data_IF_392287025717
#
_entry.id   IF_392287025717
#
_cell.length_a   1.000
_cell.length_b   1.000
_cell.length_c   1.000
_cell.angle_alpha   90.00
_cell.angle_beta   90.00
_cell.angle_gamma   90.00
#
_symmetry.space_group_name_H-M   'P 1'
#
loop_
_entity.id
_entity.type
_entity.pdbx_description
1 polymer ?
#
# COMPACT_ATOMS: atom_id res chain seq x y z
N UNK A 1 -11.04 -54.38 47.85
CA UNK A 1 -11.52 -53.37 47.14
C UNK A 1 -11.15 -51.91 46.72
N UNK A 2 -10.13 -51.91 45.48
CA UNK A 2 -9.69 -50.17 45.44
C UNK A 2 -10.41 -50.08 44.17
N UNK A 3 -10.52 -49.04 44.15
CA UNK A 3 -11.22 -48.66 43.07
C UNK A 3 -9.78 -47.27 42.51
N UNK A 4 -9.70 -47.61 40.82
CA UNK A 4 -9.03 -46.83 40.25
C UNK A 4 -9.55 -45.22 40.38
N UNK A 5 -8.50 -44.11 40.45
CA UNK A 5 -8.59 -42.60 40.40
C UNK A 5 -8.56 -42.68 38.71
N UNK A 6 -9.35 -41.97 37.91
CA UNK A 6 -9.13 -41.78 36.53
C UNK A 6 -8.59 -40.18 36.75
N UNK A 7 -7.41 -39.75 36.40
CA UNK A 7 -6.76 -38.46 36.47
C UNK A 7 -7.46 -37.86 35.22
N UNK A 8 -8.37 -36.98 34.73
CA UNK A 8 -8.76 -36.36 33.36
C UNK A 8 -7.73 -35.15 33.75
N UNK A 9 -6.62 -35.50 32.42
CA UNK A 9 -5.68 -34.59 32.66
C UNK A 9 -6.62 -33.46 30.95
N UNK A 10 -7.10 -32.09 31.46
CA UNK A 10 -7.50 -31.35 30.66
C UNK A 10 -6.42 -30.52 30.22
N UNK A 11 -6.49 -30.78 28.78
CA UNK A 11 -5.17 -30.43 27.62
C UNK A 11 -5.81 -28.99 27.49
N UNK A 12 -5.65 -27.45 28.48
CA UNK A 12 -5.79 -25.95 27.78
C UNK A 12 -4.99 -26.09 26.78
N UNK A 13 -5.32 -26.49 25.45
CA UNK A 13 -5.21 -25.77 24.15
C UNK A 13 -5.73 -23.90 24.61
N UNK A 14 -3.67 -23.38 24.16
CA UNK A 14 -4.47 -21.67 24.35
C UNK A 14 -4.91 -21.39 22.94
N UNK A 15 -5.88 -21.05 22.82
CA UNK A 15 -6.81 -20.48 21.67
C UNK A 15 -5.71 -19.52 21.60
N UNK A 16 -4.77 -19.14 20.58
CA UNK A 16 -4.02 -17.97 20.15
C UNK A 16 -5.00 -17.22 19.41
N UNK A 17 -6.09 -16.56 20.16
CA UNK A 17 -6.69 -14.77 19.71
C UNK A 17 -5.57 -14.23 18.21
N UNK A 18 -5.23 -14.55 17.17
CA UNK A 18 -4.80 -13.85 16.53
C UNK A 18 -5.94 -12.45 16.51
N UNK A 19 -5.47 -11.49 16.92
CA UNK A 19 -5.78 -10.28 16.78
C UNK A 19 -5.57 -9.92 15.21
N UNK A 20 -6.56 -9.91 14.59
CA UNK A 20 -6.53 -9.58 12.87
C UNK A 20 -6.58 -8.08 13.46
N UNK A 21 -5.23 -7.31 12.88
CA UNK A 21 -4.99 -5.78 13.02
C UNK A 21 -6.17 -5.63 11.84
N UNK A 22 -6.93 -4.36 12.15
CA UNK A 22 -8.11 -3.84 11.36
C UNK A 22 -7.40 -3.25 10.25
N UNK A 23 -7.31 -4.06 8.90
CA UNK A 23 -7.11 -4.29 7.63
C UNK A 23 -7.56 -2.91 7.23
N UNK A 24 -6.55 -1.93 6.77
CA UNK A 24 -7.09 -0.55 6.02
C UNK A 24 -6.96 -1.18 4.69
N UNK A 25 -8.16 -0.56 4.00
CA UNK A 25 -8.10 -0.60 2.68
C UNK A 25 -7.81 0.63 1.72
N UNK A 26 -6.85 0.74 0.91
CA UNK A 26 -6.60 1.95 0.05
C UNK A 26 -6.48 1.18 -1.24
N UNK A 27 -7.01 2.26 -2.19
CA UNK A 27 -6.44 2.26 -3.47
C UNK A 27 -6.00 3.55 -4.10
N UNK A 28 -5.18 3.51 -5.24
CA UNK A 28 -4.45 4.41 -5.80
C UNK A 28 -4.87 3.89 -7.51
N UNK A 29 -5.12 4.78 -8.26
CA UNK A 29 -5.16 4.41 -9.94
C UNK A 29 -4.32 5.46 -10.41
N UNK A 30 -3.39 5.47 -11.46
CA UNK A 30 -2.82 6.30 -11.75
C UNK A 30 -2.69 6.02 -13.39
N UNK A 31 -2.65 7.33 -13.91
CA UNK A 31 -2.94 7.92 -15.54
C UNK A 31 -1.65 8.36 -15.51
N UNK A 32 -0.73 8.15 -16.89
CA UNK A 32 0.10 8.77 -17.38
C UNK A 32 -0.12 10.15 -18.00
N UNK A 33 0.97 11.35 -18.18
CA UNK A 33 0.47 12.09 -19.47
C UNK A 33 -0.31 11.87 -21.15
N UNK A 34 0.62 10.73 -21.11
CA UNK A 34 0.11 10.49 -22.91
C UNK A 34 -1.11 9.70 -22.60
N UNK A 35 -1.81 8.89 -21.72
CA UNK A 35 -2.59 8.36 -21.34
C UNK A 35 -4.11 9.23 -21.16
N UNK A 36 -3.84 10.73 -20.45
CA UNK A 36 -4.80 11.36 -20.33
C UNK A 36 -5.39 12.14 -21.47
N UNK A 37 -6.64 12.92 -20.68
CA UNK A 37 -7.30 13.80 -22.17
C UNK A 37 -6.70 15.00 -22.05
N UNK A 38 -6.27 15.35 -20.80
CA UNK A 38 -6.12 16.68 -21.01
C UNK A 38 -3.99 17.22 -20.94
N UNK A 39 -3.91 15.97 -21.13
CA UNK A 39 -2.55 15.67 -21.14
C UNK A 39 -1.29 16.22 -19.95
N UNK A 40 -2.50 15.58 -18.56
CA UNK A 40 -1.97 15.72 -17.23
C UNK A 40 -1.42 14.78 -16.64
N UNK A 41 -0.55 14.34 -15.81
CA UNK A 41 -0.60 12.75 -14.88
C UNK A 41 -1.81 12.94 -13.52
N UNK A 42 -2.55 12.07 -13.50
CA UNK A 42 -3.76 11.91 -13.17
C UNK A 42 -3.62 10.73 -11.58
N UNK A 43 -3.15 11.06 -10.21
CA UNK A 43 -3.36 10.05 -9.24
C UNK A 43 -4.63 10.26 -8.58
N UNK A 44 -5.60 8.87 -8.40
CA UNK A 44 -6.47 9.11 -7.42
C UNK A 44 -5.85 8.59 -6.11
N UNK A 45 -6.42 8.79 -5.12
CA UNK A 45 -6.15 7.91 -4.13
C UNK A 45 -6.88 7.79 -2.89
N UNK A 46 -7.80 6.67 -2.42
CA UNK A 46 -8.75 6.52 -1.06
C UNK A 46 -7.52 6.05 -0.33
N UNK A 47 -8.02 6.66 1.11
CA UNK A 47 -7.33 5.78 2.29
C UNK A 47 -8.32 5.81 3.14
N UNK A 48 -8.62 4.40 3.59
CA UNK A 48 -9.67 3.88 4.14
C UNK A 48 -9.17 3.13 5.72
N UNK A 49 -9.31 4.33 6.69
CA UNK A 49 -8.88 4.42 7.68
C UNK A 49 -9.95 4.22 8.82
N UNK A 50 -10.09 3.35 9.82
CA UNK A 50 -10.85 3.45 10.79
C UNK A 50 -10.70 4.34 11.44
N UNK A 51 -9.76 5.67 11.97
CA UNK A 51 -9.66 6.52 13.08
C UNK A 51 -9.35 7.60 11.95
N UNK A 52 -8.86 7.94 10.99
CA UNK A 52 -9.24 9.33 10.34
C UNK A 52 -10.11 9.52 9.15
N UNK A 53 -10.79 10.53 9.86
CA UNK A 53 -11.42 11.42 8.66
C UNK A 53 -10.85 12.55 8.20
N UNK A 54 -10.52 12.14 7.35
CA UNK A 54 -10.84 13.44 6.12
C UNK A 54 -10.35 15.02 5.97
N UNK A 55 -9.31 15.09 7.18
CA UNK A 55 -8.43 16.47 7.63
C UNK A 55 -7.46 16.75 6.20
N UNK A 56 -7.77 17.37 5.41
CA UNK A 56 -6.80 17.83 4.41
C UNK A 56 -5.65 18.46 5.25
N UNK A 57 -4.91 17.57 4.59
CA UNK A 57 -3.07 17.59 5.40
C UNK A 57 -2.54 19.17 4.80
N UNK A 58 -2.61 19.76 5.20
CA UNK A 58 -1.70 21.59 4.65
C UNK A 58 -0.42 21.93 5.71
N UNK A 59 0.76 21.74 4.78
CA UNK A 59 2.08 22.64 5.39
C UNK A 59 2.27 23.75 4.43
N UNK A 60 2.36 24.73 5.32
CA UNK A 60 2.84 25.91 4.36
C UNK A 60 4.36 26.34 5.31
N UNK A 61 5.25 26.03 3.93
CA UNK A 61 6.66 26.01 4.19
C UNK A 61 6.95 28.08 4.88
N UNK A 62 8.03 28.27 6.14
CA UNK A 62 7.68 29.67 6.14
C UNK A 62 9.01 30.23 5.48
N UNK A 63 8.62 31.68 5.52
CA UNK A 63 9.08 32.60 4.43
C UNK A 63 10.67 32.86 5.62
N UNK A 64 11.41 32.77 4.66
CA UNK A 64 12.80 32.70 5.04
C UNK A 64 12.91 31.57 5.34
N UNK A 65 12.69 29.96 5.78
CA UNK A 65 12.90 28.61 6.15
C UNK A 65 12.67 28.67 7.26
N UNK A 66 13.70 27.51 7.85
CA UNK A 66 14.19 27.02 9.10
C UNK A 66 15.14 27.31 9.48
N UNK A 67 15.84 27.62 10.80
CA UNK A 67 17.11 27.76 11.55
C UNK A 67 17.85 26.44 10.97
N UNK A 68 19.23 26.40 10.85
CA UNK A 68 20.15 25.43 10.49
C UNK A 68 20.43 24.72 12.34
N UNK A 69 20.44 23.06 12.08
CA UNK A 69 20.17 22.33 13.27
C UNK A 69 18.47 22.51 13.89
N UNK A 70 17.54 23.01 13.50
CA UNK A 70 16.13 22.74 14.15
C UNK A 70 15.68 21.41 13.93
N UNK A 71 15.14 21.03 14.43
CA UNK A 71 14.69 19.36 14.59
C UNK A 71 13.01 19.73 14.28
N UNK A 72 12.80 18.59 13.37
CA UNK A 72 10.93 17.60 13.21
C UNK A 72 10.80 16.47 13.86
N UNK A 73 10.11 17.23 15.05
CA UNK A 73 9.05 15.98 15.57
C UNK A 73 8.45 15.04 14.52
N UNK A 74 8.20 13.89 14.57
CA UNK A 74 7.79 12.34 13.49
C UNK A 74 6.53 11.99 14.98
N UNK A 75 5.76 11.74 13.96
CA UNK A 75 5.03 11.04 14.83
C UNK A 75 4.03 10.30 13.61
N UNK A 76 3.34 9.27 14.30
CA UNK A 76 3.00 8.02 13.49
C UNK A 76 1.81 8.28 13.19
N UNK A 77 1.30 8.12 11.59
CA UNK A 77 0.20 9.11 11.19
C UNK A 77 -1.01 8.78 11.53
N UNK A 78 -1.68 7.16 11.76
CA UNK A 78 -2.74 6.77 12.20
C UNK A 78 -3.10 6.95 13.91
N UNK A 79 -1.92 6.88 14.65
CA UNK A 79 -2.16 7.13 15.84
C UNK A 79 -2.03 8.66 16.84
N UNK A 80 -0.95 9.01 16.09
CA UNK A 80 -0.39 10.10 16.98
C UNK A 80 0.76 9.80 17.72
N UNK A 81 1.36 8.68 17.64
CA UNK A 81 2.58 8.28 18.59
C UNK A 81 4.34 8.99 17.94
N UNK A 82 4.41 9.57 19.11
CA UNK A 82 5.63 10.23 18.98
C UNK A 82 6.66 9.37 18.66
N UNK A 83 7.36 9.76 17.61
CA UNK A 83 8.17 8.28 16.70
C UNK A 83 9.86 8.70 17.01
N UNK A 84 9.67 10.16 17.21
CA UNK A 84 11.15 11.03 17.13
C UNK A 84 11.68 11.61 16.66
N UNK A 85 12.67 12.55 16.60
CA UNK A 85 13.25 13.66 16.19
C UNK A 85 14.18 13.27 15.43
N UNK A 86 13.87 14.12 13.81
CA UNK A 86 15.03 14.06 12.75
C UNK A 86 15.45 15.72 12.51
N UNK A 87 16.44 15.58 11.61
CA UNK A 87 17.14 17.14 11.29
C UNK A 87 15.81 17.87 10.28
N UNK A 88 15.33 19.05 10.76
CA UNK A 88 14.38 19.95 9.33
C UNK A 88 14.98 19.99 8.63
N UNK A 89 14.77 20.77 6.96
CA UNK A 89 15.32 21.10 6.25
C UNK A 89 14.91 22.83 6.32
N UNK A 90 16.42 23.09 5.77
CA UNK A 90 15.90 24.81 6.01
C UNK A 90 15.04 25.02 4.83
N UNK A 91 15.14 24.54 4.04
CA UNK A 91 13.91 25.48 2.91
C UNK A 91 13.52 24.28 2.57
N UNK A 92 11.83 23.52 3.18
CA UNK A 92 11.11 23.07 2.87
C UNK A 92 10.10 23.55 1.70
N UNK A 93 9.47 22.45 1.15
CA UNK A 93 8.47 23.00 0.02
C UNK A 93 6.99 22.72 1.21
N UNK A 94 6.21 23.97 0.37
CA UNK A 94 4.87 23.37 0.71
C UNK A 94 3.80 22.39 0.48
N UNK A 95 2.98 22.33 1.29
CA UNK A 95 2.09 20.84 0.88
C UNK A 95 1.06 20.86 1.10
N UNK A 96 -0.03 20.37 0.10
CA UNK A 96 -1.60 20.75 -0.34
C UNK A 96 -2.00 18.93 -0.05
N UNK A 97 -2.74 18.03 0.67
CA UNK A 97 -2.87 16.55 0.84
C UNK A 97 -1.74 15.76 0.54
N UNK A 98 -1.44 15.03 -0.76
CA UNK A 98 -0.44 14.59 -1.16
C UNK A 98 0.23 15.18 -2.27
N UNK A 99 0.16 16.54 -2.29
CA UNK A 99 0.80 17.28 -3.34
C UNK A 99 1.75 18.57 -3.10
N UNK A 100 2.86 18.68 -3.41
CA UNK A 100 3.79 19.95 -2.88
C UNK A 100 3.69 20.68 -4.15
N UNK A 101 4.39 22.35 -3.98
CA UNK A 101 4.50 23.57 -4.90
C UNK A 101 4.66 23.30 -5.99
N UNK A 102 5.75 21.90 -6.39
CA UNK A 102 6.21 21.75 -7.58
C UNK A 102 5.29 20.70 -8.47
N UNK A 103 4.46 20.33 -7.49
CA UNK A 103 3.11 18.98 -8.62
C UNK A 103 3.76 17.65 -8.26
N UNK A 104 4.60 17.63 -7.32
CA UNK A 104 4.98 16.11 -6.99
C UNK A 104 4.03 15.35 -6.21
N UNK A 105 3.25 14.46 -6.23
CA UNK A 105 2.48 13.34 -6.06
C UNK A 105 3.05 12.37 -5.03
N UNK A 106 2.51 11.75 -3.91
CA UNK A 106 2.58 10.72 -3.65
C UNK A 106 1.49 10.36 -3.05
N UNK A 107 0.99 9.09 -3.32
CA UNK A 107 -0.07 8.13 -2.40
C UNK A 107 0.10 7.04 -2.22
N UNK A 108 -0.01 6.45 -1.31
CA UNK A 108 0.02 4.83 -1.01
C UNK A 108 -1.11 4.37 -0.70
N UNK A 109 -0.63 2.53 -0.70
CA UNK A 109 -1.78 1.82 0.07
C UNK A 109 -0.93 0.76 0.64
N UNK A 110 -1.23 -0.22 1.84
CA UNK A 110 -0.27 -1.05 2.89
C UNK A 110 -0.64 -2.29 1.88
N UNK A 111 0.02 -3.09 1.69
CA UNK A 111 0.14 -4.05 1.42
C UNK A 111 0.48 -5.25 2.17
N UNK A 112 0.79 -4.64 3.83
CA UNK A 112 1.34 -5.51 4.64
C UNK A 112 3.08 -6.53 4.09
N UNK A 113 2.40 -7.69 3.81
CA UNK A 113 3.52 -8.15 3.18
C UNK A 113 4.10 -9.30 4.44
N UNK A 114 5.30 -9.85 4.59
CA UNK A 114 5.71 -10.65 5.67
C UNK A 114 6.25 -9.77 7.03
N UNK A 115 4.80 -10.00 7.86
CA UNK A 115 4.70 -9.06 9.47
C UNK A 115 6.07 -9.24 10.22
N UNK A 116 7.07 -10.31 9.99
CA UNK A 116 7.96 -10.15 10.91
C UNK A 116 9.46 -9.18 10.12
N UNK A 117 9.29 -8.43 9.35
CA UNK A 117 10.15 -7.47 8.11
C UNK A 117 9.73 -5.90 9.46
N UNK A 118 8.81 -6.05 9.61
CA UNK A 118 8.41 -4.63 10.33
C UNK A 118 8.41 -4.45 11.56
N UNK A 119 9.91 -3.34 11.52
CA UNK A 119 10.41 -2.59 12.69
C UNK A 119 9.74 -1.36 13.44
N UNK A 120 9.13 -1.69 14.82
CA UNK A 120 8.49 -0.96 15.63
C UNK A 120 9.51 0.46 16.09
N UNK A 121 11.00 -0.27 15.76
CA UNK A 121 11.62 0.88 16.62
C UNK A 121 12.16 2.05 15.40
N UNK A 122 11.36 1.64 14.15
CA UNK A 122 11.69 2.58 13.44
C UNK A 122 10.90 4.05 13.65
N UNK A 123 11.86 5.14 13.28
CA UNK A 123 11.16 6.61 13.21
C UNK A 123 10.55 7.11 12.12
N UNK A 124 10.38 6.37 10.86
CA UNK A 124 9.39 6.56 9.38
C UNK A 124 8.14 5.53 9.54
N UNK A 125 6.93 6.42 9.83
CA UNK A 125 5.60 5.93 9.04
C UNK A 125 5.77 5.73 7.44
N UNK A 126 4.42 5.05 6.93
CA UNK A 126 4.23 5.34 5.53
C UNK A 126 3.75 6.75 5.75
N UNK A 127 2.92 7.74 6.83
CA UNK A 127 2.65 8.71 6.36
C UNK A 127 3.14 9.32 6.91
N UNK A 128 4.13 9.69 7.92
CA UNK A 128 5.63 10.52 7.71
C UNK A 128 6.62 10.29 6.46
N UNK A 129 6.62 9.45 6.27
CA UNK A 129 7.50 9.10 4.70
C UNK A 129 7.23 9.93 3.82
N UNK A 130 6.07 10.19 3.23
CA UNK A 130 5.10 11.08 2.05
C UNK A 130 5.19 12.33 2.34
N UNK A 131 4.78 12.71 3.92
CA UNK A 131 4.83 14.32 4.27
C UNK A 131 6.23 14.86 4.17
N UNK A 132 7.29 13.95 4.65
CA UNK A 132 8.51 14.87 4.76
C UNK A 132 9.38 14.68 3.24
N UNK A 133 9.09 13.88 2.70
CA UNK A 133 9.61 13.51 1.05
C UNK A 133 9.02 14.51 0.64
N UNK A 134 7.73 15.21 0.25
CA UNK A 134 6.83 16.27 -0.22
C UNK A 134 7.40 17.39 0.17
N UNK A 135 7.84 17.54 1.41
CA UNK A 135 8.65 18.75 1.73
C UNK A 135 10.08 18.96 1.29
N UNK A 136 10.61 17.73 0.53
CA UNK A 136 12.12 17.63 0.45
C UNK A 136 12.86 17.54 -0.73
N UNK A 137 11.71 16.89 -1.86
CA UNK A 137 12.41 16.72 -3.49
C UNK A 137 10.83 17.25 -3.92
N UNK A 138 11.74 17.23 -5.46
CA UNK A 138 10.73 18.46 -6.18
C UNK A 138 10.46 17.69 -7.27
N UNK A 139 10.95 15.87 -7.79
CA UNK A 139 10.63 15.29 -8.85
C UNK A 139 10.64 14.47 -8.44
N UNK A 140 9.74 13.20 -8.68
CA UNK A 140 9.40 11.71 -9.02
C UNK A 140 10.80 10.70 -8.43
N UNK A 141 11.40 10.96 -9.21
CA UNK A 141 13.06 10.17 -8.95
C UNK A 141 13.80 10.98 -7.54
N UNK A 142 13.60 12.32 -7.38
CA UNK A 142 14.08 12.82 -6.09
C UNK A 142 13.26 12.19 -5.04
N UNK A 143 11.83 12.05 -5.22
CA UNK A 143 11.05 11.61 -3.95
C UNK A 143 11.35 10.19 -3.52
N UNK A 144 11.75 9.25 -4.70
CA UNK A 144 12.31 7.80 -4.62
C UNK A 144 13.68 7.60 -3.49
N UNK A 145 14.23 8.87 -4.45
CA UNK A 145 15.66 8.55 -2.80
C UNK A 145 15.37 8.85 -1.68
N UNK A 146 15.07 10.07 -1.57
CA UNK A 146 14.56 10.80 -0.35
C UNK A 146 14.14 9.61 0.30
N UNK A 147 13.16 9.39 0.46
CA UNK A 147 12.08 8.20 0.75
C UNK A 147 13.38 7.23 1.78
N UNK A 148 13.86 6.51 -0.02
CA UNK A 148 14.79 5.53 0.84
C UNK A 148 16.07 5.88 2.04
N UNK A 149 16.82 6.65 2.02
CA UNK A 149 17.68 7.76 2.75
C UNK A 149 17.06 7.93 4.10
N UNK A 150 15.57 8.15 4.15
CA UNK A 150 14.85 8.41 5.44
C UNK A 150 14.77 7.01 5.90
N UNK A 151 14.47 5.97 5.13
CA UNK A 151 13.82 4.78 5.93
C UNK A 151 15.37 4.34 6.69
N UNK A 152 16.30 4.31 5.75
CA UNK A 152 18.01 3.68 5.93
C UNK A 152 18.68 4.71 7.11
N UNK A 153 18.18 5.59 7.33
CA UNK A 153 18.84 6.80 8.21
C UNK A 153 17.86 6.81 9.65
N UNK A 154 16.60 6.78 9.49
CA UNK A 154 15.74 6.48 10.98
C UNK A 154 15.04 5.30 11.14
N UNK A 155 15.32 4.27 10.35
CA UNK A 155 14.44 2.74 10.06
C UNK A 155 12.93 3.50 10.01
N UNK A 156 12.34 2.06 9.67
CA UNK A 156 10.81 1.79 9.02
C UNK A 156 9.95 1.06 9.65
N UNK A 157 8.87 2.06 10.43
CA UNK A 157 8.33 1.15 10.98
C UNK A 157 6.80 0.89 10.39
N UNK A 158 6.33 0.79 9.32
CA UNK A 158 4.98 0.22 8.77
C UNK A 158 5.41 -1.17 8.33
N UNK A 159 4.42 -1.71 8.14
CA UNK A 159 4.19 -2.27 7.25
C UNK A 159 4.69 -2.59 5.61
N UNK A 160 4.73 -3.39 5.18
CA UNK A 160 4.58 -3.38 3.40
C UNK A 160 3.90 -2.17 2.69
N UNK A 161 4.67 -1.28 2.02
CA UNK A 161 3.82 -0.34 1.26
C UNK A 161 4.09 -0.15 -0.53
N UNK A 162 2.84 -0.24 -0.96
CA UNK A 162 2.68 0.58 -2.20
C UNK A 162 2.42 1.88 -2.26
N UNK A 163 3.98 2.95 -3.19
CA UNK A 163 3.73 4.30 -3.06
C UNK A 163 3.34 4.26 -4.64
N UNK A 164 2.45 5.21 -5.02
CA UNK A 164 2.47 5.83 -6.53
C UNK A 164 3.16 6.96 -6.41
N UNK A 165 4.33 7.80 -7.19
CA UNK A 165 5.01 8.88 -6.83
C UNK A 165 4.92 9.37 -8.61
N UNK A 166 4.03 10.53 -8.45
CA UNK A 166 4.57 11.32 -10.01
C UNK A 166 4.87 12.60 -9.58
N UNK A 167 5.08 12.98 -11.05
CA UNK A 167 5.04 14.40 -11.01
C UNK A 167 4.61 14.95 -12.32
N UNK A 168 5.17 16.00 -12.63
CA UNK A 168 4.38 16.38 -14.02
C UNK A 168 4.69 15.73 -15.60
N UNK A 169 6.09 14.74 -15.63
CA UNK A 169 6.61 13.89 -16.63
C UNK A 169 7.06 12.67 -16.30
N UNK A 170 7.03 12.10 -15.11
CA UNK A 170 6.85 10.42 -14.81
C UNK A 170 5.82 10.21 -13.83
N UNK A 171 5.83 9.10 -13.94
CA UNK A 171 4.90 8.20 -13.18
C UNK A 171 4.99 7.10 -12.90
N UNK A 172 5.49 6.62 -11.20
CA UNK A 172 6.18 5.55 -10.70
C UNK A 172 5.62 5.11 -9.46
N UNK A 173 5.38 3.26 -9.47
CA UNK A 173 5.41 2.43 -8.48
C UNK A 173 6.40 2.03 -7.66
N UNK A 174 6.63 2.41 -6.48
CA UNK A 174 7.73 1.95 -5.75
C UNK A 174 7.48 1.25 -5.01
N UNK A 175 7.47 -0.06 -4.38
CA UNK A 175 6.88 -1.22 -3.27
C UNK A 175 8.22 -1.11 -2.27
N UNK A 176 7.97 -1.22 -1.29
CA UNK A 176 8.54 -1.32 0.16
C UNK A 176 8.28 -2.04 1.41
N UNK A 177 9.58 -2.74 2.10
CA UNK A 177 9.22 -3.21 2.94
C UNK A 177 10.30 -3.85 3.94
N UNK A 178 9.95 -3.52 5.48
CA UNK A 178 10.87 -3.05 6.30
C UNK A 178 11.98 -4.62 6.37
N UNK A 179 13.58 -4.24 6.91
CA UNK A 179 14.17 -5.42 6.75
C UNK A 179 13.98 -6.51 8.74
N UNK A 180 12.82 -6.28 9.16
CA UNK A 180 13.18 -6.42 10.68
C UNK A 180 13.69 -5.80 11.49
N UNK A 181 13.35 -6.46 12.97
CA UNK A 181 14.42 -6.11 14.10
C UNK A 181 15.34 -6.76 14.34
N UNK A 182 16.60 -6.43 14.27
CA UNK A 182 17.71 -7.58 15.29
C UNK A 182 18.49 -6.16 16.05
N UNK A 183 18.56 -6.84 17.11
CA UNK A 183 19.60 -6.35 18.25
C UNK A 183 20.60 -5.86 17.66
N UNK A 184 21.05 -4.56 17.57
CA UNK A 184 22.39 -4.12 17.53
C UNK A 184 23.57 -4.18 19.03
N UNK A 185 23.05 -4.55 19.83
CA UNK A 185 23.98 -4.60 21.05
C UNK A 185 24.07 -3.51 21.97
N UNK A 186 23.03 -2.47 21.60
CA UNK A 186 23.15 -0.87 21.38
C UNK A 186 21.99 -0.03 22.13
N UNK A 187 21.08 -1.00 21.88
CA UNK A 187 19.68 -0.60 22.08
C UNK A 187 18.79 0.07 20.64
N UNK A 188 19.70 0.21 19.80
CA UNK A 188 18.98 0.30 18.46
C UNK A 188 19.09 -1.18 17.19
N UNK A 189 18.39 -1.18 15.98
CA UNK A 189 18.23 -1.89 15.12
C UNK A 189 19.48 -2.36 14.08
N UNK A 190 20.07 -3.61 14.21
CA UNK A 190 21.19 -3.38 13.13
C UNK A 190 20.96 -3.97 11.39
N UNK A 191 19.44 -4.30 11.51
CA UNK A 191 18.63 -4.31 10.04
C UNK A 191 17.94 -3.16 9.60
N UNK A 192 18.03 -1.86 10.35
CA UNK A 192 17.66 -0.59 10.07
C UNK A 192 17.40 -0.83 8.68
N UNK A 193 16.36 0.01 7.91
CA UNK A 193 16.21 0.38 7.01
C UNK A 193 14.89 -0.11 5.81
N UNK A 194 14.85 0.14 4.69
CA UNK A 194 14.16 -0.87 3.80
C UNK A 194 14.68 -1.88 2.85
N UNK A 195 13.98 -3.21 2.21
CA UNK A 195 14.21 -3.15 0.82
C UNK A 195 13.02 -2.61 -0.22
N UNK A 196 13.43 -2.58 -1.72
CA UNK A 196 12.38 -1.58 -1.98
C UNK A 196 12.67 -1.92 -3.95
N UNK A 197 11.51 -2.17 -4.40
CA UNK A 197 11.56 -1.52 -6.16
C UNK A 197 10.65 -0.62 -6.20
N UNK A 198 11.41 0.28 -7.45
CA UNK A 198 10.52 1.72 -8.22
C UNK A 198 10.43 0.83 -9.30
N UNK A 199 9.12 1.02 -10.20
CA UNK A 199 8.87 0.95 -11.56
C UNK A 199 8.53 2.05 -12.26
N UNK A 200 9.35 2.73 -13.37
CA UNK A 200 8.50 3.76 -13.86
C UNK A 200 7.28 2.94 -14.87
N UNK A 201 6.24 3.66 -14.73
CA UNK A 201 5.24 3.00 -15.82
C UNK A 201 5.50 3.98 -17.15
N UNK A 202 5.55 3.28 -18.28
CA UNK A 202 5.56 4.02 -19.83
C UNK A 202 4.71 5.05 -19.99
N UNK A 203 4.52 6.32 -20.61
CA UNK A 203 3.77 7.29 -21.17
C UNK A 203 3.01 6.38 -22.05
N UNK A 204 1.54 6.94 -21.48
CA UNK A 204 0.47 6.29 -22.46
C UNK A 204 0.02 5.48 -22.11
N UNK A 205 0.26 4.70 -20.72
CA UNK A 205 -0.35 3.66 -19.82
C UNK A 205 -0.70 4.28 -18.51
N UNK A 206 -1.70 3.11 -18.19
CA UNK A 206 -2.79 3.44 -16.86
C UNK A 206 -2.20 2.17 -15.58
N UNK A 207 -1.67 2.40 -14.89
CA UNK A 207 -1.68 1.12 -13.72
C UNK A 207 -2.48 1.47 -12.30
N UNK A 208 -2.18 1.00 -11.60
CA UNK A 208 -2.98 0.66 -10.15
C UNK A 208 -2.41 -0.14 -9.22
N UNK A 209 -2.72 0.18 -7.79
CA UNK A 209 -2.25 -0.94 -6.86
C UNK A 209 -3.71 -0.79 -5.46
N UNK A 210 -3.55 -1.50 -4.80
CA UNK A 210 -4.78 -1.65 -3.99
C UNK A 210 -4.63 -2.90 -2.58
N UNK A 211 -3.37 -2.31 -2.17
CA UNK A 211 -3.18 -3.36 -0.97
C UNK A 211 -2.47 -4.73 -1.36
N UNK A 212 -1.82 -4.42 -2.41
CA UNK A 212 -1.33 -5.41 -2.75
C UNK A 212 -0.01 -5.58 -3.29
N UNK A 213 1.13 -6.22 -3.34
CA UNK A 213 2.37 -5.28 -4.02
C UNK A 213 2.58 -6.39 -5.56
N UNK A 214 2.66 -5.32 -6.28
CA UNK A 214 2.26 -5.79 -7.80
C UNK A 214 3.44 -5.87 -8.70
N UNK A 215 4.97 -5.72 -8.40
CA UNK A 215 6.08 -5.80 -8.57
C UNK A 215 6.46 -7.14 -8.75
N UNK A 216 7.00 -7.80 -9.96
CA UNK A 216 7.29 -8.89 -10.61
C UNK A 216 8.53 -8.99 -10.44
N UNK A 217 9.05 -9.81 -11.37
CA UNK A 217 10.05 -9.70 -12.26
C UNK A 217 10.71 -8.31 -12.23
N UNK A 218 12.14 -7.26 -12.45
CA UNK A 218 12.22 -6.04 -13.26
C UNK A 218 13.59 -6.12 -13.59
N UNK A 219 13.65 -5.15 -14.87
CA UNK A 219 15.37 -5.44 -15.33
C UNK A 219 16.37 -4.77 -14.00
N UNK A 220 17.11 -5.50 -14.00
CA UNK A 220 18.20 -4.78 -13.21
C UNK A 220 19.72 -3.62 -13.72
N UNK A 221 19.07 -3.64 -15.00
CA UNK A 221 20.29 -2.82 -15.69
C UNK A 221 19.21 -1.50 -16.63
N UNK A 222 18.36 -1.26 -16.10
CA UNK A 222 17.70 -0.35 -16.82
C UNK A 222 17.42 1.08 -15.78
N UNK A 223 18.53 1.99 -15.09
CA UNK A 223 18.12 2.66 -14.39
C UNK A 223 17.40 4.40 -14.38
N UNK A 224 16.77 4.09 -16.02
CA UNK A 224 16.00 4.98 -16.43
C UNK A 224 14.31 4.73 -16.23
N UNK A 225 14.23 3.54 -16.01
CA UNK A 225 13.13 2.54 -16.13
C UNK A 225 13.03 2.04 -14.37
N UNK A 226 13.95 1.22 -13.75
CA UNK A 226 14.09 1.00 -12.68
C UNK A 226 14.92 1.03 -11.84
N UNK A 227 14.15 1.49 -10.49
CA UNK A 227 15.30 1.64 -9.49
C UNK A 227 15.30 1.10 -7.90
N UNK A 228 15.83 0.43 -7.48
CA UNK A 228 16.31 -0.46 -6.45
C UNK A 228 17.25 -0.70 -5.13
N UNK A 229 16.38 -1.14 -4.39
CA UNK A 229 18.05 -1.02 -3.24
C UNK A 229 18.84 -2.11 -3.55
N UNK A 230 20.16 -2.19 -3.53
CA UNK A 230 21.18 -3.26 -3.81
C UNK A 230 21.44 -4.14 -3.14
N UNK A 231 20.64 -4.23 -2.10
CA UNK A 231 20.25 -5.30 -1.14
C UNK A 231 18.77 -6.19 -1.76
N UNK A 232 17.97 -6.05 -2.11
CA UNK A 232 16.89 -6.61 -2.79
C UNK A 232 16.47 -7.69 -2.63
N UNK A 233 17.85 -8.71 -3.24
CA UNK A 233 17.21 -9.57 -3.76
C UNK A 233 18.63 -10.30 -2.70
N UNK A 234 19.67 -9.86 -2.16
CA UNK A 234 20.70 -10.61 -1.53
C UNK A 234 19.52 -10.92 -0.01
N UNK A 235 18.94 -10.23 0.63
CA UNK A 235 18.24 -9.94 1.43
C UNK A 235 16.97 -10.87 1.64
N UNK A 236 16.79 -11.23 0.17
CA UNK A 236 15.31 -12.40 0.47
C UNK A 236 16.06 -13.50 0.40
N UNK A 237 17.42 -13.45 -0.03
CA UNK A 237 18.28 -15.00 0.00
C UNK A 237 18.91 -15.03 1.04
N UNK A 238 19.06 -14.06 2.19
CA UNK A 238 19.42 -14.02 3.40
C UNK A 238 17.66 -14.99 4.39
N UNK A 239 17.05 -14.03 4.26
CA UNK A 239 15.45 -14.50 4.85
C UNK A 239 15.11 -15.85 4.45
N UNK A 240 15.84 -16.42 3.17
CA UNK A 240 14.95 -17.29 3.09
C UNK A 240 13.81 -17.26 1.99
N UNK A 241 14.15 -16.20 1.51
CA UNK A 241 12.51 -15.95 0.80
C UNK A 241 12.31 -16.62 -0.78
N UNK A 242 13.36 -16.71 -1.35
CA UNK A 242 14.14 -16.63 -2.14
C UNK A 242 15.36 -17.61 -2.60
N UNK A 243 15.19 -18.60 -3.90
CA UNK A 243 16.32 -18.91 -4.21
C UNK A 243 16.15 -19.29 -5.47
N UNK A 244 17.35 -18.47 -6.29
CA UNK A 244 17.11 -18.68 -8.06
C UNK A 244 17.78 -17.76 -8.42
N UNK A 245 18.55 -17.44 -9.79
CA UNK A 245 19.26 -16.38 -10.38
C UNK A 245 18.40 -14.96 -10.73
N UNK A 246 19.07 -14.41 -10.24
CA UNK A 246 18.61 -12.27 -9.80
C UNK A 246 17.06 -12.32 -11.10
N UNK A 247 18.12 -12.51 -12.12
CA UNK A 247 16.86 -12.57 -13.22
C UNK A 247 15.69 -12.85 -12.98
N UNK A 248 15.17 -13.70 -11.88
CA UNK A 248 14.10 -14.37 -12.33
C UNK A 248 13.12 -14.35 -10.64
N UNK A 249 14.18 -12.75 -10.20
CA UNK A 249 14.01 -12.74 -8.61
C UNK A 249 12.17 -11.45 -9.19
N UNK A 250 11.39 -11.81 -8.27
CA UNK A 250 9.67 -11.51 -8.19
C UNK A 250 9.75 -10.62 -7.00
N UNK A 251 9.79 -9.67 -6.77
CA UNK A 251 10.02 -8.50 -5.41
C UNK A 251 8.19 -9.28 -4.94
N UNK A 252 7.67 -9.01 -5.42
CA UNK A 252 5.59 -9.65 -4.29
C UNK A 252 5.83 -11.20 -4.17
N UNK A 253 6.42 -11.81 -5.12
CA UNK A 253 6.36 -12.88 -4.19
C UNK A 253 7.85 -13.39 -3.77
N UNK A 254 8.50 -12.78 -3.17
CA UNK A 254 9.57 -13.16 -2.05
C UNK A 254 8.73 -12.30 -1.11
N UNK A 255 8.28 -11.08 -0.91
CA UNK A 255 7.79 -10.21 0.02
C UNK A 255 6.43 -10.12 0.96
N UNK A 256 5.45 -10.18 -0.33
CA UNK A 256 3.96 -10.39 -0.09
C UNK A 256 3.20 -11.40 -1.22
N UNK A 257 3.73 -12.54 -0.98
CA UNK A 257 3.03 -13.40 -1.68
C UNK A 257 1.28 -13.61 -1.33
N UNK A 258 0.96 -13.21 -2.76
CA UNK A 258 -0.67 -13.18 -2.83
C UNK A 258 -1.60 -14.21 -2.08
N UNK A 259 -2.24 -13.83 -1.82
CA UNK A 259 -3.00 -15.46 -1.37
C UNK A 259 -4.43 -14.81 -1.65
N UNK A 260 -5.43 -15.51 -1.58
CA UNK A 260 -6.84 -15.45 -2.40
C UNK A 260 -7.32 -14.08 -1.90
N UNK A 261 -7.14 -13.18 -0.30
CA UNK A 261 -7.86 -12.17 -0.11
C UNK A 261 -7.25 -10.64 -0.60
N UNK A 262 -5.94 -11.20 -1.02
CA UNK A 262 -5.33 -10.72 -2.16
C UNK A 262 -5.63 -10.42 -3.38
N UNK A 263 -6.07 -11.54 -3.79
CA UNK A 263 -6.54 -11.28 -5.32
C UNK A 263 -7.74 -10.85 -5.29
N UNK A 264 -8.49 -11.61 -4.52
CA UNK A 264 -10.38 -11.24 -4.13
C UNK A 264 -10.65 -9.96 -4.14
N UNK A 265 -9.99 -9.55 -2.63
CA UNK A 265 -10.08 -8.14 -2.23
C UNK A 265 -9.09 -6.86 -2.63
N UNK A 266 -7.87 -7.38 -2.89
CA UNK A 266 -7.36 -6.46 -3.51
C UNK A 266 -7.18 -5.93 -4.69
N UNK A 267 -6.71 -6.88 -5.84
CA UNK A 267 -6.03 -7.07 -6.75
C UNK A 267 -7.66 -7.12 -8.08
N UNK A 268 -9.01 -7.44 -7.43
CA UNK A 268 -9.86 -7.59 -7.98
C UNK A 268 -10.49 -5.84 -8.59
N UNK A 269 -9.85 -4.80 -7.60
CA UNK A 269 -10.25 -3.31 -7.74
C UNK A 269 -9.21 -3.06 -9.10
N UNK A 270 -8.08 -3.40 -9.06
CA UNK A 270 -6.96 -2.79 -9.91
C UNK A 270 -7.63 -3.17 -11.49
N UNK A 271 -8.47 -4.90 -11.25
CA UNK A 271 -8.59 -5.28 -12.57
C UNK A 271 -9.88 -4.62 -12.73
N UNK A 272 -10.74 -3.99 -11.83
CA UNK A 272 -11.68 -3.11 -12.60
C UNK A 272 -11.61 -1.98 -12.99
N UNK A 273 -10.42 -1.15 -12.61
CA UNK A 273 -10.15 -0.41 -13.08
C UNK A 273 -9.59 0.07 -14.57
N UNK A 274 -8.63 -1.40 -15.03
CA UNK A 274 -8.03 -1.87 -15.74
C UNK A 274 -9.41 -2.29 -17.06
N UNK A 275 -10.18 -3.05 -16.66
CA UNK A 275 -11.49 -3.25 -17.62
C UNK A 275 -12.17 -2.13 -17.62
N UNK A 276 -12.68 -1.54 -17.39
CA UNK A 276 -12.91 0.00 -17.28
C UNK A 276 -12.73 0.86 -18.73
N UNK A 277 -10.89 0.84 -18.83
CA UNK A 277 -10.03 1.61 -19.32
C UNK A 277 -9.37 0.78 -20.76
N UNK A 278 -9.18 -0.30 -20.51
CA UNK A 278 -8.68 -1.30 -21.54
C UNK A 278 -9.08 -2.56 -22.01
N UNK A 279 -9.08 -2.67 -23.65
CA UNK A 279 -9.61 -3.99 -23.48
C UNK A 279 -9.10 -5.36 -23.38
N UNK A 280 -10.02 -6.21 -23.74
CA UNK A 280 -9.17 -8.23 -23.27
C UNK A 280 -8.97 -8.47 -21.52
N UNK A 281 -9.47 -6.68 -20.81
CA UNK A 281 -8.96 -7.64 -19.51
C UNK A 281 -10.00 -8.01 -18.94
N UNK A 282 -11.05 -8.84 -19.00
CA UNK A 282 -11.99 -9.89 -19.19
C UNK A 282 -11.27 -11.09 -18.77
N UNK A 283 -10.28 -11.53 -19.62
CA UNK A 283 -9.27 -13.05 -19.57
C UNK A 283 -8.63 -13.21 -18.37
N UNK A 284 -8.83 -12.00 -17.12
CA UNK A 284 -8.05 -12.12 -16.03
C UNK A 284 -9.02 -11.91 -14.90
N UNK A 285 -10.64 -12.22 -15.30
CA UNK A 285 -11.20 -11.92 -14.13
C UNK A 285 -11.15 -13.41 -13.32
N UNK A 286 -10.85 -14.27 -13.73
CA UNK A 286 -10.62 -15.92 -12.83
C UNK A 286 -9.64 -14.91 -11.86
N UNK A 287 -8.48 -14.96 -12.35
CA UNK A 287 -7.43 -13.90 -11.00
C UNK A 287 -7.87 -12.63 -10.51
N UNK A 288 -8.83 -12.25 -10.87
CA UNK A 288 -9.62 -10.97 -9.86
C UNK A 288 -10.61 -11.57 -8.88
N UNK A 289 -10.93 -13.30 -9.21
CA UNK A 289 -11.87 -13.51 -8.45
C UNK A 289 -11.19 -14.61 -7.37
N UNK A 290 -9.74 -14.61 -7.41
CA UNK A 290 -8.95 -15.53 -6.58
C UNK A 290 -8.86 -17.14 -7.16
N UNK A 291 -9.48 -17.53 -8.18
CA UNK A 291 -9.36 -18.61 -8.47
C UNK A 291 -7.97 -19.19 -9.22
N UNK A 292 -7.38 -18.20 -9.82
CA UNK A 292 -6.59 -18.45 -10.79
C UNK A 292 -5.16 -17.84 -10.50
N UNK A 293 -4.07 -17.66 -9.77
CA UNK A 293 -3.52 -17.19 -9.24
C UNK A 293 -2.09 -17.17 -10.37
N UNK A 294 -2.02 -17.98 -11.45
CA UNK A 294 -1.10 -17.96 -12.49
C UNK A 294 -1.26 -16.96 -13.76
N UNK A 295 -3.09 -16.48 -13.63
CA UNK A 295 -3.15 -15.49 -14.94
C UNK A 295 -3.00 -13.89 -14.38
N UNK A 296 -2.00 -13.69 -13.60
CA UNK A 296 -1.45 -12.75 -13.10
C UNK A 296 -1.14 -11.63 -14.05
N UNK A 297 -2.22 -10.15 -13.59
CA UNK A 297 -2.22 -9.30 -14.33
C UNK A 297 -0.73 -8.16 -15.08
N UNK A 298 -0.74 -7.81 -15.88
CA UNK A 298 0.28 -6.96 -16.01
C UNK A 298 0.17 -5.52 -14.99
N UNK A 299 1.43 -5.05 -14.71
CA UNK A 299 1.75 -3.60 -13.73
C UNK A 299 0.98 -2.50 -14.33
N UNK A 300 0.94 -2.34 -15.23
CA UNK A 300 0.15 -1.60 -16.27
C UNK A 300 -0.47 -2.06 -17.95
N UNK A 301 -1.33 -1.27 -18.09
CA UNK A 301 -2.05 -1.95 -19.33
C UNK A 301 -2.43 -0.06 -20.41
N UNK A 302 -1.86 -0.48 -21.39
CA UNK A 302 -2.31 0.61 -22.42
C UNK A 302 -4.40 1.07 -22.55
N UNK A 303 -4.46 2.14 -22.31
CA UNK A 303 -6.08 2.27 -22.14
C UNK A 303 -6.09 2.40 -23.65
N UNK A 304 -7.45 1.56 -24.15
CA UNK A 304 -8.47 1.86 -25.51
C UNK A 304 -8.57 3.18 -26.05
N UNK A 305 -8.28 4.08 -24.93
CA UNK A 305 -9.02 5.55 -25.10
C UNK A 305 -8.04 6.41 -24.47
N UNK A 306 -7.93 7.53 -24.61
CA UNK A 306 -7.51 8.31 -23.25
C UNK A 306 -8.31 8.63 -22.30
N UNK A 307 -8.21 8.51 -21.22
CA UNK A 307 -8.67 8.63 -19.87
C UNK A 307 -8.82 9.91 -19.29
N UNK A 308 -10.21 10.14 -18.92
CA UNK A 308 -10.51 11.20 -18.20
C UNK A 308 -10.36 11.60 -16.63
N UNK A 309 -10.41 12.45 -16.10
CA UNK A 309 -10.54 12.65 -14.63
C UNK A 309 -11.67 12.15 -13.87
N UNK A 310 -12.82 12.25 -15.00
CA UNK A 310 -14.21 12.10 -14.64
C UNK A 310 -14.06 10.31 -14.33
N UNK A 311 -13.92 9.71 -15.26
CA UNK A 311 -13.42 8.10 -15.81
C UNK A 311 -12.72 7.77 -14.72
N UNK A 312 -11.99 8.45 -14.13
CA UNK A 312 -11.15 8.40 -12.93
C UNK A 312 -11.88 7.73 -11.58
N UNK A 313 -12.55 9.31 -11.73
CA UNK A 313 -13.99 9.43 -10.54
C UNK A 313 -14.97 8.11 -10.39
N UNK A 314 -15.30 7.73 -11.83
CA UNK A 314 -15.93 6.59 -12.18
C UNK A 314 -15.71 5.44 -11.40
N UNK A 315 -14.08 4.95 -11.85
CA UNK A 315 -13.80 3.65 -11.57
C UNK A 315 -13.61 3.60 -9.97
N UNK A 316 -13.63 4.72 -9.26
CA UNK A 316 -13.27 4.83 -7.49
C UNK A 316 -14.85 4.60 -6.78
N UNK A 317 -15.55 4.67 -7.86
CA UNK A 317 -17.02 4.31 -7.56
C UNK A 317 -17.47 3.20 -7.74
N UNK A 318 -16.91 2.68 -8.42
CA UNK A 318 -17.12 1.00 -9.21
C UNK A 318 -17.75 -0.10 -7.83
N UNK A 319 -18.42 -0.38 -8.30
CA UNK A 319 -18.91 -1.70 -7.14
C UNK A 319 -18.49 -3.11 -8.31
N UNK A 320 -18.36 -2.92 -9.34
CA UNK A 320 -18.17 -3.98 -10.09
C UNK A 320 -19.00 -4.63 -11.24
N UNK A 321 -20.56 -3.69 -11.21
CA UNK A 321 -21.10 -3.82 -11.94
C UNK A 321 -21.12 -4.61 -13.64
N UNK A 322 -22.09 -5.25 -14.19
CA UNK A 322 -22.20 -6.02 -14.96
C UNK A 322 -20.87 -7.14 -15.00
N UNK A 323 -20.44 -7.56 -13.89
CA UNK A 323 -19.33 -8.74 -13.50
C UNK A 323 -19.70 -9.76 -12.39
N UNK A 324 -18.92 -11.00 -12.71
CA UNK A 324 -19.25 -11.87 -12.02
C UNK A 324 -19.25 -11.32 -10.29
N UNK A 325 -18.40 -10.09 -9.83
CA UNK A 325 -18.84 -9.84 -8.57
C UNK A 325 -19.69 -8.34 -8.21
N UNK A 326 -20.62 -8.15 -9.06
CA UNK A 326 -21.51 -7.53 -8.99
C UNK A 326 -22.18 -6.89 -8.21
N UNK A 327 -21.53 -6.11 -6.87
CA UNK A 327 -22.34 -6.11 -5.43
C UNK A 327 -23.72 -5.46 -5.83
N UNK A 328 -24.37 -5.15 -6.78
CA UNK A 328 -25.45 -4.47 -6.75
C UNK A 328 -26.69 -6.32 -6.93
N UNK A 329 -26.04 -7.08 -7.10
CA UNK A 329 -26.58 -8.06 -7.25
C UNK A 329 -26.73 -9.73 -6.25
N UNK A 330 -25.26 -9.26 -5.89
CA UNK A 330 -25.19 -10.38 -4.73
C UNK A 330 -26.42 -10.38 -3.39
N UNK A 331 -25.83 -11.36 -2.79
CA UNK A 331 -26.93 -11.91 -1.11
C UNK A 331 -26.65 -10.09 -0.29
N UNK A 332 -25.44 -9.98 -1.05
CA UNK A 332 -25.35 -8.77 0.19
C UNK A 332 -26.23 -7.29 -0.34
N UNK A 333 -26.39 -6.99 -1.49
CA UNK A 333 -27.25 -5.96 -1.81
C UNK A 333 -28.36 -6.29 -1.61
N UNK A 334 -29.40 -7.43 -1.09
CA UNK A 334 -30.54 -7.72 -0.27
C UNK A 334 -31.63 -7.24 -2.13
N UNK A 335 -32.65 -7.40 -1.72
CA UNK A 335 -33.49 -7.17 -2.38
C UNK A 335 -33.91 -5.46 -3.19
N UNK A 336 -33.09 -4.26 -2.77
CA UNK A 336 -33.26 -3.79 -3.12
C UNK A 336 -31.93 -3.07 -4.02
N UNK A 337 -30.84 -3.89 -4.39
CA UNK A 337 -30.05 -3.86 -5.00
C UNK A 337 -28.81 -2.95 -4.44
N UNK A 338 -28.28 -3.10 -3.33
CA UNK A 338 -27.79 -1.94 -3.10
C UNK A 338 -26.29 -2.21 -2.48
N UNK A 339 -25.48 -1.64 -3.32
CA UNK A 339 -24.16 -2.26 -3.19
C UNK A 339 -23.01 -2.07 -1.77
N UNK A 340 -23.96 -0.64 -1.21
CA UNK A 340 -23.51 -0.01 0.18
C UNK A 340 -23.69 -1.41 0.91
N UNK A 341 -22.92 -1.98 1.55
CA UNK A 341 -23.17 -2.84 2.59
C UNK A 341 -23.71 -2.33 4.19
N UNK A 342 -24.48 -1.73 4.27
CA UNK A 342 -24.93 -1.12 5.23
C UNK A 342 -25.62 -2.37 6.41
N UNK A 343 -24.52 -2.22 7.31
CA UNK A 343 -24.78 -3.31 8.60
C UNK A 343 -24.73 -2.53 9.80
N UNK A 344 -25.35 -3.18 10.98
CA UNK A 344 -25.37 -2.56 12.32
C UNK A 344 -24.39 -2.77 12.42
N UNK A 345 -23.36 -1.56 13.35
CA UNK A 345 -21.93 -1.75 14.19
C UNK A 345 -21.76 -2.61 15.00
N UNK A 346 -23.02 -2.88 15.97
CA UNK A 346 -23.41 -3.96 16.93
C UNK A 346 -24.97 -4.43 16.76
N UNK A 347 -25.11 -5.91 17.32
CA UNK A 347 -26.07 -6.46 17.27
C UNK A 347 -26.24 -7.43 18.51
N UNK A 348 -27.04 -7.55 19.23
CA UNK A 348 -27.52 -8.74 20.26
C UNK A 348 -28.42 -9.89 19.94
N UNK A 349 -28.02 -10.88 19.94
CA UNK A 349 -28.59 -12.17 19.52
C UNK A 349 -28.73 -13.09 20.92
N UNK A 350 -29.92 -13.36 21.42
CA UNK A 350 -30.16 -14.48 22.68
C UNK A 350 -28.70 -13.89 23.66
N UNK A 351 -29.06 -12.02 24.06
CA UNK A 351 -28.34 -12.00 25.08
C UNK A 351 -27.04 -11.86 24.97
N UNK A 352 -26.47 -11.81 23.57
CA UNK A 352 -24.90 -11.83 23.38
C UNK A 352 -25.07 -10.92 22.03
N UNK A 353 -23.99 -9.87 22.60
CA UNK A 353 -23.88 -8.67 21.90
C UNK A 353 -22.68 -8.79 20.53
N UNK A 354 -22.40 -8.84 19.88
CA UNK A 354 -21.90 -9.18 18.54
C UNK A 354 -21.49 -8.03 18.13
N UNK A 355 -20.09 -7.30 18.04
CA UNK A 355 -19.67 -5.85 17.08
C UNK A 355 -19.14 -6.51 16.13
N UNK A 356 -19.80 -5.59 14.89
CA UNK A 356 -19.48 -5.83 13.61
C UNK A 356 -18.83 -4.85 13.03
N UNK A 357 -17.11 -4.70 13.43
CA UNK A 357 -16.28 -3.61 13.11
C UNK A 357 -15.48 -3.59 11.78
N UNK A 358 -16.23 -4.68 11.19
CA UNK A 358 -15.32 -4.55 9.60
C UNK A 358 -16.93 -4.55 8.55
N UNK A 359 -17.60 -4.29 9.36
CA UNK A 359 -18.74 -3.70 8.29
C UNK A 359 -18.38 -2.81 7.14
N UNK A 360 -17.33 -1.71 7.50
CA UNK A 360 -16.86 -0.70 6.54
C UNK A 360 -16.17 -1.64 5.53
N UNK A 361 -14.69 -2.01 5.99
CA UNK A 361 -13.84 -3.32 4.95
C UNK A 361 -14.30 -3.62 4.08
N UNK A 362 -15.64 -4.26 4.28
CA UNK A 362 -16.33 -5.47 3.20
C UNK A 362 -16.86 -4.39 2.15
N UNK A 363 -16.78 -3.25 2.14
CA UNK A 363 -17.89 -2.50 0.69
C UNK A 363 -17.36 -1.48 0.16
N UNK A 364 -16.18 -1.88 0.01
CA UNK A 364 -15.06 -1.32 -1.18
C UNK A 364 -14.98 -2.84 -2.37
#
# INVERSE_FOLDING_TARGET
>A
MKKPLFCLLTVLTPFLLLESTPAGACTNFIVTRGASTDSTTLVSYSADSHALYGCLYKFNAPKGGFRPGEMLSVYEWDTGRYLGDIPQVEHPYSTVGNMNEHSLIITETTYGGRGELADSTGRMDYGSMIYITLQRARTAREAIRVMADLADTYGYASEGESFSIADADEAWIMEVIGKGFEPDGKGGNARKGIVWVARRIPDGYVSGHANQARITTFPLDDPDNCLYSPDVISFAREMGYYEGPDAEFSFCDAYAPADFSALRACEARVWSFFRRVADGMDAYTDYAMGHNPANRMPLWVKPSKKVSPKEVFDAMRDHYEGTPMDMTRDLGAGGCGLPYRWRPMSFEVDGTEYVNERATATQQ
#
